data_IF_739621947616
#
_entry.id   IF_739621947616
#
_cell.length_a   1.000
_cell.length_b   1.000
_cell.length_c   1.000
_cell.angle_alpha   90.00
_cell.angle_beta   90.00
_cell.angle_gamma   90.00
#
_symmetry.space_group_name_H-M   'P 1'
#
loop_
_entity.id
_entity.type
_entity.pdbx_description
1 polymer ?
#
# COMPACT_ATOMS: atom_id res chain seq x y z
N UNK A 1 1.43 -0.64 -13.34
CA UNK A 1 0.25 -0.19 -12.25
C UNK A 1 1.03 -0.21 -11.41
N UNK A 2 1.12 0.78 -9.63
CA UNK A 2 2.79 0.51 -8.92
C UNK A 2 1.89 -0.23 -7.42
N UNK A 3 2.50 -0.88 -6.91
CA UNK A 3 1.60 -1.63 -5.63
C UNK A 3 0.82 -0.66 -4.83
N UNK A 4 1.34 0.55 -4.86
CA UNK A 4 0.62 2.11 -4.30
C UNK A 4 -0.79 2.43 -5.10
N UNK A 5 -0.45 2.29 -6.51
CA UNK A 5 -1.78 2.28 -7.05
C UNK A 5 -3.38 1.40 -6.90
N UNK A 6 -2.22 -0.03 -7.14
CA UNK A 6 -3.16 -0.82 -6.85
C UNK A 6 -4.05 -0.94 -5.29
N UNK A 7 -3.19 -0.83 -4.38
CA UNK A 7 -4.28 0.23 -2.72
C UNK A 7 -5.09 0.82 -3.52
N UNK A 8 -4.93 1.87 -4.07
CA UNK A 8 -5.75 2.61 -3.72
C UNK A 8 -7.49 2.27 -4.20
N UNK A 9 -7.41 1.40 -6.26
CA UNK A 9 -7.85 1.05 -6.58
C UNK A 9 -8.88 -0.19 -5.79
N UNK A 10 -8.20 -0.91 -4.86
CA UNK A 10 -8.59 -1.60 -3.93
C UNK A 10 -9.50 -0.95 -3.00
N UNK A 11 -9.08 0.49 -2.66
CA UNK A 11 -9.67 0.95 -1.32
C UNK A 11 -10.64 1.57 -2.22
N UNK A 12 -11.22 1.99 -3.48
CA UNK A 12 -12.06 3.04 -3.89
C UNK A 12 -12.91 2.39 -4.91
N UNK A 13 -13.29 1.03 -4.42
CA UNK A 13 -14.14 0.45 -5.20
C UNK A 13 -15.05 0.38 -4.26
N UNK A 14 -16.72 0.47 -5.65
CA UNK A 14 -17.74 0.45 -5.06
C UNK A 14 -18.40 0.55 -3.75
N UNK A 15 -17.96 -0.23 -2.65
CA UNK A 15 -18.42 -0.59 -1.75
C UNK A 15 -17.90 0.70 -0.22
N UNK A 16 -18.56 1.60 0.06
CA UNK A 16 -18.45 2.19 1.50
C UNK A 16 -17.01 2.54 1.89
N UNK A 17 -16.64 3.36 1.10
CA UNK A 17 -15.25 3.98 2.09
C UNK A 17 -15.29 3.06 3.65
N UNK A 18 -13.79 2.01 3.64
CA UNK A 18 -13.23 1.55 4.66
C UNK A 18 -12.77 2.55 5.36
N UNK A 19 -13.73 2.47 6.84
CA UNK A 19 -12.89 3.06 7.52
C UNK A 19 -11.77 3.45 7.96
N UNK A 20 -11.43 2.18 8.28
CA UNK A 20 -9.63 1.68 8.47
C UNK A 20 -8.43 2.06 7.37
N UNK A 21 -8.74 2.24 6.36
CA UNK A 21 -8.09 2.92 4.92
C UNK A 21 -7.68 4.03 5.42
N UNK A 22 -8.38 5.37 5.85
CA UNK A 22 -8.05 6.54 5.65
C UNK A 22 -7.01 7.13 7.08
N UNK A 23 -7.14 6.37 8.17
CA UNK A 23 -6.23 6.89 8.74
C UNK A 23 -4.40 6.37 8.23
N UNK A 24 -4.74 5.10 8.23
CA UNK A 24 -3.08 4.48 7.68
C UNK A 24 -3.09 4.21 5.91
N UNK A 25 -3.57 4.57 5.18
CA UNK A 25 -3.39 4.56 3.96
C UNK A 25 -1.89 5.66 3.84
N UNK A 26 -1.70 6.78 3.56
CA UNK A 26 -0.63 7.28 3.54
C UNK A 26 0.63 6.53 3.70
N UNK A 27 0.72 5.65 5.17
CA UNK A 27 1.92 5.15 5.47
C UNK A 27 1.99 3.98 4.99
N UNK A 28 1.04 3.43 4.41
CA UNK A 28 0.87 1.99 3.64
C UNK A 28 1.33 2.08 1.91
N UNK A 29 1.03 3.59 1.51
CA UNK A 29 1.31 3.69 0.05
C UNK A 29 2.53 4.56 -0.15
N UNK A 30 3.07 5.27 0.79
CA UNK A 30 4.45 5.18 1.13
C UNK A 30 5.77 4.08 1.11
N UNK A 31 5.14 3.51 1.87
CA UNK A 31 5.30 1.66 2.09
C UNK A 31 5.51 1.47 0.93
N UNK A 32 4.55 1.12 -0.02
CA UNK A 32 4.09 0.13 -1.26
C UNK A 32 5.24 0.88 -2.51
N UNK A 33 5.58 1.80 -2.44
CA UNK A 33 6.49 2.91 -3.26
C UNK A 33 7.89 2.12 -3.04
N UNK A 34 8.23 2.24 -1.44
CA UNK A 34 9.59 2.10 -1.11
C UNK A 34 9.63 0.09 -1.41
N UNK A 35 8.35 -0.98 -1.34
CA UNK A 35 8.80 -1.53 -1.65
C UNK A 35 8.80 -2.05 -3.17
N UNK A 36 8.25 -1.12 -3.91
CA UNK A 36 8.61 -0.72 -5.24
C UNK A 36 9.66 -1.12 -5.59
N UNK A 37 10.61 0.27 -5.17
CA UNK A 37 12.36 0.32 -5.01
C UNK A 37 12.95 -0.70 -4.66
N UNK A 38 12.55 -1.63 -3.86
CA UNK A 38 13.48 -2.86 -4.04
C UNK A 38 13.09 -3.92 -4.48
N UNK A 39 12.04 -4.10 -5.31
CA UNK A 39 11.43 -4.86 -6.35
C UNK A 39 12.28 -4.84 -7.31
N UNK A 40 12.54 -3.89 -7.64
CA UNK A 40 13.60 -2.66 -8.82
C UNK A 40 15.05 -3.13 -8.93
N UNK A 41 15.20 -3.50 -7.54
CA UNK A 41 16.74 -3.20 -7.37
C UNK A 41 17.61 -1.75 -7.14
N UNK A 42 16.40 -1.12 -7.14
CA UNK A 42 16.99 0.65 -6.69
C UNK A 42 17.28 0.93 -5.68
N UNK A 43 16.67 0.14 -4.67
CA UNK A 43 16.90 0.65 -3.06
C UNK A 43 17.30 -0.94 -2.42
N UNK A 44 17.93 -0.69 -1.36
CA UNK A 44 17.88 -2.00 -0.36
C UNK A 44 17.94 -1.43 1.13
N UNK A 45 17.36 -2.23 1.98
CA UNK A 45 18.27 -1.78 3.34
C UNK A 45 19.66 -2.27 3.77
N UNK A 46 20.18 -1.53 4.38
CA UNK A 46 22.13 -1.69 4.69
C UNK A 46 22.20 -2.80 5.45
N UNK A 47 22.85 -3.48 5.20
CA UNK A 47 23.41 -5.05 5.51
C UNK A 47 23.23 -5.42 7.50
N UNK A 48 22.30 -6.26 7.48
CA UNK A 48 21.82 -6.58 8.82
C UNK A 48 20.73 -6.24 9.27
N UNK A 49 19.50 -5.40 8.24
CA UNK A 49 18.29 -5.02 8.46
C UNK A 49 17.68 -3.90 9.01
N UNK A 50 18.45 -3.62 10.38
CA UNK A 50 18.24 -2.23 10.90
C UNK A 50 18.66 -1.49 11.08
N UNK A 51 19.59 -1.18 9.52
CA UNK A 51 20.40 0.18 9.44
C UNK A 51 19.29 0.90 8.25
N UNK A 52 20.03 2.36 7.56
CA UNK A 52 19.27 3.10 6.56
C UNK A 52 19.06 2.42 5.59
N UNK A 53 17.87 2.81 4.77
CA UNK A 53 17.88 2.48 3.20
C UNK A 53 19.04 3.03 2.67
N UNK A 54 19.68 2.20 1.82
CA UNK A 54 20.80 2.46 0.81
C UNK A 54 20.64 2.48 -0.64
N UNK A 55 20.77 3.36 -1.52
CA UNK A 55 20.47 3.38 -2.77
C UNK A 55 21.65 2.91 -3.68
N UNK A 56 21.07 1.93 -4.40
CA UNK A 56 21.63 0.80 -5.62
C UNK A 56 21.85 1.48 -6.77
N UNK A 57 21.05 2.29 -7.73
CA UNK A 57 20.57 2.69 -8.53
C UNK A 57 19.71 3.84 -8.24
N UNK A 58 20.49 4.81 -8.69
CA UNK A 58 19.78 6.23 -8.40
C UNK A 58 19.27 6.51 -10.11
N UNK A 59 19.39 5.81 -10.86
CA UNK A 59 18.74 6.39 -12.31
C UNK A 59 17.28 6.63 -12.15
N UNK A 60 16.98 7.29 -13.11
CA UNK A 60 15.40 7.30 -12.98
C UNK A 60 14.25 6.68 -13.30
N UNK A 61 13.32 6.27 -13.00
CA UNK A 61 12.59 4.99 -13.11
C UNK A 61 11.60 5.32 -14.02
N UNK A 62 11.53 6.60 -14.43
CA UNK A 62 10.01 6.81 -15.54
C UNK A 62 8.97 7.20 -14.50
N UNK A 63 8.92 7.00 -13.29
CA UNK A 63 8.15 7.34 -12.56
C UNK A 63 8.20 8.21 -11.14
N UNK A 64 7.46 9.84 -11.37
CA UNK A 64 7.95 10.77 -10.96
C UNK A 64 7.71 10.00 -8.66
N UNK A 65 6.90 9.41 -8.84
CA UNK A 65 6.08 8.94 -7.45
C UNK A 65 7.57 8.36 -7.02
N UNK A 66 8.29 7.70 -7.90
CA UNK A 66 9.41 6.60 -7.00
C UNK A 66 10.64 7.60 -7.61
N UNK A 67 10.84 7.75 -8.05
CA UNK A 67 11.91 9.32 -8.63
C UNK A 67 11.82 10.05 -7.38
N UNK A 68 11.06 10.87 -6.88
CA UNK A 68 10.83 11.40 -5.70
C UNK A 68 11.45 10.29 -4.33
N UNK A 69 10.92 9.39 -4.51
CA UNK A 69 11.64 8.27 -3.13
C UNK A 69 12.89 8.11 -2.96
N UNK A 70 13.71 7.74 -4.42
CA UNK A 70 14.88 8.24 -4.36
C UNK A 70 15.47 9.18 -3.93
N UNK A 71 15.43 10.25 -4.40
CA UNK A 71 16.28 11.71 -4.11
C UNK A 71 16.04 11.70 -2.67
N UNK A 72 14.61 11.50 -1.75
CA UNK A 72 15.18 11.33 -0.50
C UNK A 72 15.52 10.58 0.10
N UNK A 73 15.90 9.15 -0.59
CA UNK A 73 16.59 8.40 0.04
C UNK A 73 17.97 8.44 -0.22
N UNK A 74 18.46 9.33 -1.33
CA UNK A 74 19.48 9.52 -1.52
C UNK A 74 20.17 11.01 -1.08
N UNK A 75 19.32 11.80 -0.82
CA UNK A 75 19.57 12.91 0.12
C UNK A 75 20.12 12.72 1.65
N UNK A 76 19.42 12.09 1.96
CA UNK A 76 20.26 11.88 3.67
C UNK A 76 20.07 10.32 3.77
N UNK A 77 21.45 9.53 4.78
CA UNK A 77 20.29 8.39 5.30
C UNK A 77 19.91 8.64 6.18
N UNK A 78 18.52 7.54 6.07
CA UNK A 78 17.73 7.70 6.33
C UNK A 78 17.01 6.42 6.72
N UNK A 79 16.20 5.43 8.08
CA UNK A 79 15.50 4.18 8.25
C UNK A 79 14.45 4.64 7.23
N UNK A 80 13.56 2.91 6.80
CA UNK A 80 12.44 3.27 5.92
C UNK A 80 11.46 3.69 6.76
N UNK A 81 10.92 3.60 8.12
CA UNK A 81 10.05 4.45 8.86
C UNK A 81 10.54 5.70 8.94
N UNK A 82 11.19 6.22 8.68
CA UNK A 82 11.51 7.41 8.92
C UNK A 82 11.22 7.78 7.51
N UNK A 83 11.41 7.16 6.49
CA UNK A 83 10.83 7.64 5.11
C UNK A 83 9.20 7.50 4.72
N UNK A 84 8.89 6.20 5.22
CA UNK A 84 7.59 6.44 5.31
C UNK A 84 6.55 7.44 5.90
N UNK A 85 7.42 8.08 6.99
CA UNK A 85 6.59 9.05 7.72
C UNK A 85 6.55 10.39 6.92
N UNK A 86 7.87 10.61 6.34
CA UNK A 86 8.08 11.54 5.68
C UNK A 86 7.11 11.94 4.16
N UNK A 87 7.12 10.84 3.44
CA UNK A 87 6.16 10.54 2.08
C UNK A 87 4.76 10.18 2.45
N UNK A 88 4.36 10.09 3.62
CA UNK A 88 2.94 9.53 4.05
C UNK A 88 2.36 10.83 3.93
N UNK A 89 3.35 12.05 4.35
CA UNK A 89 2.38 13.60 4.27
C UNK A 89 2.11 14.14 2.60
N UNK A 90 2.61 13.36 1.71
CA UNK A 90 2.45 14.04 0.31
C UNK A 90 2.35 12.89 -0.96
N UNK A 91 1.91 11.59 -0.47
CA UNK A 91 2.16 10.51 -1.51
C UNK A 91 0.86 10.15 -2.31
N UNK A 92 -0.02 10.39 -1.13
CA UNK A 92 -1.42 10.22 -1.60
C UNK A 92 -2.12 11.20 -3.06
N UNK A 93 -1.96 12.17 -2.74
CA UNK A 93 -2.51 13.00 -4.09
C UNK A 93 -1.76 13.33 -5.50
N UNK A 94 -0.77 12.79 -5.63
CA UNK A 94 -0.19 12.25 -6.94
C UNK A 94 -0.17 10.94 -7.39
N UNK A 95 -0.77 10.32 -6.63
CA UNK A 95 -1.07 8.72 -7.06
C UNK A 95 -2.59 8.87 -7.28
N UNK A 96 -3.39 9.51 -7.15
CA UNK A 96 -4.85 9.62 -7.24
C UNK A 96 -4.54 10.48 -8.46
N UNK A 97 -4.05 11.66 -8.52
CA UNK A 97 -4.28 12.08 -9.81
C UNK A 97 -3.74 11.65 -11.32
N UNK A 98 -2.48 11.17 -10.71
CA UNK A 98 -2.17 9.57 -11.74
C UNK A 98 -3.04 8.52 -12.43
N UNK A 99 -4.13 8.64 -11.16
CA UNK A 99 -4.85 7.13 -11.50
C UNK A 99 -6.02 8.13 -12.44
N UNK A 100 -6.85 9.20 -12.55
CA UNK A 100 -7.66 10.06 -12.94
C UNK A 100 -7.18 9.95 -14.27
N UNK A 101 -5.75 10.55 -14.57
CA UNK A 101 -5.54 11.33 -15.84
C UNK A 101 -5.01 9.45 -16.61
N UNK A 102 -4.85 8.65 -16.19
CA UNK A 102 -4.99 7.06 -16.93
C UNK A 102 -6.37 6.55 -16.96
N UNK A 103 -7.58 7.52 -16.28
CA UNK A 103 -8.47 6.66 -16.54
C UNK A 103 -9.02 6.03 -15.47
N UNK A 104 -8.38 5.36 -14.57
CA UNK A 104 -8.86 4.18 -13.26
C UNK A 104 -9.13 4.70 -12.46
N UNK A 105 -9.69 5.82 -12.43
CA UNK A 105 -10.31 6.61 -11.19
C UNK A 105 -11.18 7.44 -12.01
N UNK A 106 -12.30 7.90 -11.05
CA UNK A 106 -13.24 8.99 -11.38
C UNK A 106 -13.26 9.99 -9.90
N UNK A 107 -13.02 11.17 -10.74
CA UNK A 107 -13.12 12.36 -9.02
C UNK A 107 -14.62 12.62 -9.22
N UNK A 108 -15.36 12.24 -8.12
CA UNK A 108 -16.95 12.89 -8.13
C UNK A 108 -16.97 13.45 -6.98
N UNK A 109 -17.53 15.28 -6.88
CA UNK A 109 -17.60 16.08 -6.42
C UNK A 109 -18.99 16.33 -5.84
N UNK A 110 -18.90 15.68 -4.31
CA UNK A 110 -20.40 15.95 -3.64
C UNK A 110 -20.39 17.33 -3.12
N UNK A 111 -21.56 17.76 -3.29
CA UNK A 111 -22.08 18.55 -2.64
C UNK A 111 -22.81 18.64 -0.99
N UNK A 112 -22.44 18.53 -0.22
CA UNK A 112 -22.85 18.29 1.34
C UNK A 112 -23.56 19.58 1.76
N UNK A 113 -24.77 19.72 1.56
CA UNK A 113 -25.24 20.53 2.11
C UNK A 113 -24.79 22.08 2.01
N UNK A 114 -24.56 22.48 0.57
CA UNK A 114 -24.29 23.86 0.04
C UNK A 114 -22.91 24.28 0.69
N UNK A 115 -22.45 23.55 1.78
CA UNK A 115 -20.63 24.65 2.47
C UNK A 115 -19.97 23.56 2.52
N UNK A 116 -20.03 22.61 2.17
CA UNK A 116 -19.19 21.49 2.53
C UNK A 116 -18.99 20.66 1.16
N UNK A 117 -17.95 21.08 0.53
CA UNK A 117 -17.89 19.95 -1.10
C UNK A 117 -16.52 19.02 -0.49
N UNK A 118 -17.30 17.71 -0.80
CA UNK A 118 -16.53 16.24 -0.07
C UNK A 118 -16.13 15.70 -1.90
N UNK A 119 -14.70 14.73 -1.99
CA UNK A 119 -14.21 14.86 -2.76
C UNK A 119 -14.49 13.26 -2.87
N UNK A 120 -15.01 12.38 -3.40
CA UNK A 120 -15.09 10.89 -3.72
C UNK A 120 -14.13 10.67 -4.82
N UNK A 121 -13.42 9.83 -5.06
CA UNK A 121 -12.80 9.02 -5.92
C UNK A 121 -13.42 7.48 -6.11
N UNK A 122 -13.66 7.01 -7.18
CA UNK A 122 -14.17 5.72 -7.47
C UNK A 122 -13.50 5.12 -8.56
N UNK A 123 -13.21 4.07 -8.74
CA UNK A 123 -12.32 3.00 -9.52
C UNK A 123 -12.87 2.80 -10.53
N UNK A 124 -12.57 3.11 -11.76
CA UNK A 124 -13.52 2.81 -13.12
C UNK A 124 -12.94 1.72 -13.46
N UNK A 125 -14.43 1.09 -13.47
CA UNK A 125 -14.03 -0.67 -13.90
C UNK A 125 -13.64 -0.52 -15.39
N UNK A 126 -12.48 -1.64 -15.60
CA UNK A 126 -11.69 -1.79 -16.99
C UNK A 126 -10.85 -2.80 -16.74
N UNK A 127 -10.47 -3.41 -17.76
CA UNK A 127 -9.59 -4.59 -18.01
C UNK A 127 -8.07 -4.63 -17.11
N UNK A 128 -7.95 -3.35 -16.79
CA UNK A 128 -6.92 -3.44 -16.04
C UNK A 128 -7.18 -3.62 -14.40
N UNK A 129 -8.48 -3.15 -14.08
CA UNK A 129 -8.94 -3.19 -12.37
C UNK A 129 -9.29 -4.59 -12.27
N UNK A 130 -10.09 -5.58 -13.12
CA UNK A 130 -10.65 -6.66 -13.62
C UNK A 130 -9.42 -7.58 -13.20
N UNK A 131 -8.39 -7.47 -14.01
CA UNK A 131 -7.53 -8.25 -13.79
C UNK A 131 -6.94 -8.14 -12.10
N UNK A 132 -6.70 -7.36 -11.72
CA UNK A 132 -6.01 -6.95 -10.64
C UNK A 132 -7.37 -7.75 -9.59
N UNK A 133 -8.64 -7.95 -9.33
CA UNK A 133 -9.39 -8.14 -8.73
C UNK A 133 -9.84 -9.48 -9.11
N UNK A 134 -8.59 -10.24 -10.00
CA UNK A 134 -9.37 -11.70 -10.44
C UNK A 134 -7.53 -12.25 -9.67
N UNK A 135 -6.86 -11.75 -9.83
CA UNK A 135 -5.88 -11.89 -9.23
C UNK A 135 -5.79 -12.02 -7.78
N UNK A 136 -5.99 -10.72 -7.03
CA UNK A 136 -6.13 -10.65 -5.96
C UNK A 136 -7.15 -11.78 -5.24
N UNK A 137 -8.64 -12.25 -5.88
CA UNK A 137 -9.33 -13.13 -5.81
C UNK A 137 -9.01 -14.32 -5.78
N UNK A 138 -8.54 -14.65 -6.95
CA UNK A 138 -7.65 -16.31 -6.90
C UNK A 138 -6.79 -16.58 -5.37
N UNK A 139 -5.74 -15.61 -5.44
CA UNK A 139 -4.64 -15.63 -4.87
C UNK A 139 -5.72 -16.01 -2.95
N UNK A 140 -6.60 -15.26 -2.28
CA UNK A 140 -7.37 -15.03 -1.92
C UNK A 140 -8.47 -16.44 -0.79
N UNK A 141 -9.28 -16.63 -1.80
CA UNK A 141 -10.35 -17.71 -2.53
C UNK A 141 -10.38 -18.63 -3.01
N UNK A 142 -9.14 -18.81 -4.60
CA UNK A 142 -9.09 -20.18 -4.83
C UNK A 142 -7.84 -20.50 -4.56
N UNK A 143 -6.97 -20.47 -3.69
CA UNK A 143 -5.69 -21.16 -3.27
C UNK A 143 -4.45 -20.76 -4.09
N UNK A 144 -4.72 -19.66 -5.61
CA UNK A 144 -3.81 -19.50 -5.79
C UNK A 144 -2.13 -19.38 -5.48
N UNK A 145 -1.32 -19.80 -5.84
CA UNK A 145 0.15 -19.08 -5.74
C UNK A 145 0.49 -17.65 -6.30
N UNK A 146 0.60 -16.67 -5.28
CA UNK A 146 0.89 -15.69 -5.10
C UNK A 146 2.33 -15.05 -5.75
N UNK A 147 2.29 -14.16 -6.87
CA UNK A 147 3.69 -13.34 -7.21
C UNK A 147 3.74 -12.41 -6.83
N UNK A 148 5.16 -12.13 -6.31
CA UNK A 148 6.25 -11.21 -5.26
C UNK A 148 5.15 -10.00 -5.21
N UNK A 149 4.98 -9.63 -6.37
CA UNK A 149 3.92 -7.91 -5.99
C UNK A 149 2.82 -7.85 -5.63
N UNK A 150 2.20 -9.78 -5.75
CA UNK A 150 0.71 -9.50 -5.45
C UNK A 150 1.06 -9.78 -3.83
N UNK A 151 2.05 -10.91 -3.48
CA UNK A 151 2.38 -10.96 -2.31
C UNK A 151 2.61 -9.48 -1.11
N UNK A 152 3.27 -8.70 -1.56
CA UNK A 152 3.35 -7.49 -0.99
C UNK A 152 2.31 -6.70 -1.29
N UNK A 153 1.66 -6.50 -2.10
CA UNK A 153 0.12 -5.95 -2.21
C UNK A 153 -0.83 -6.44 -1.05
N UNK A 154 -1.00 -7.50 -1.04
CA UNK A 154 -1.81 -8.54 0.62
C UNK A 154 -1.13 -7.73 2.01
N UNK A 155 0.06 -8.00 1.76
CA UNK A 155 1.08 -7.85 2.84
C UNK A 155 0.65 -6.29 3.91
N UNK A 156 0.78 -5.56 2.57
CA UNK A 156 0.94 -4.42 2.63
C UNK A 156 -0.81 -3.85 3.19
N UNK A 157 -1.92 -4.53 2.49
CA UNK A 157 -3.06 -4.37 2.78
C UNK A 157 -3.65 -4.99 4.14
N UNK A 158 -2.84 -6.06 4.90
CA UNK A 158 -3.49 -6.52 5.66
C UNK A 158 -3.81 -5.96 6.71
N UNK A 159 -4.90 -6.09 7.42
CA UNK A 159 -5.40 -5.59 8.53
C UNK A 159 -6.39 -3.38 8.25
N UNK A 160 -5.80 -3.74 7.07
CA UNK A 160 -6.65 -1.88 6.34
C UNK A 160 -8.30 -2.33 6.03
N UNK A 161 -9.30 -3.73 6.48
CA UNK A 161 -10.09 -3.63 6.23
C UNK A 161 -11.00 -3.88 5.04
N UNK A 162 -10.15 -3.69 4.15
CA UNK A 162 -10.28 -3.38 2.80
C UNK A 162 -11.02 -4.44 2.14
N UNK A 163 -10.70 -5.76 2.68
CA UNK A 163 -11.31 -7.01 1.84
C UNK A 163 -12.60 -7.55 2.74
N UNK A 164 -12.96 -7.24 3.65
CA UNK A 164 -14.48 -7.28 4.25
C UNK A 164 -15.75 -7.31 3.04
N UNK A 165 -15.78 -6.02 3.04
CA UNK A 165 -16.65 -5.34 2.00
C UNK A 165 -16.51 -6.38 0.41
N UNK A 166 -15.89 -7.19 0.18
CA UNK A 166 -15.85 -7.26 -1.01
C UNK A 166 -15.88 -8.84 -1.03
N UNK A 167 -15.74 -9.32 0.02
CA UNK A 167 -15.88 -11.05 0.30
C UNK A 167 -17.12 -11.69 1.02
N UNK A 168 -17.92 -12.61 0.61
CA UNK A 168 -19.10 -13.02 1.09
C UNK A 168 -18.72 -13.47 2.37
N UNK A 169 -19.54 -13.25 3.08
CA UNK A 169 -19.51 -13.05 4.35
C UNK A 169 -18.95 -14.40 5.31
N UNK A 170 -19.83 -15.18 4.60
CA UNK A 170 -19.24 -16.74 5.25
C UNK A 170 -17.67 -17.28 4.63
N UNK A 171 -16.90 -16.22 3.77
CA UNK A 171 -15.84 -16.43 3.37
C UNK A 171 -14.81 -15.60 3.94
N UNK A 172 -15.23 -14.55 4.65
CA UNK A 172 -14.42 -13.27 5.02
C UNK A 172 -12.75 -13.97 6.23
N UNK A 173 -13.58 -15.10 6.81
CA UNK A 173 -12.66 -15.57 8.03
C UNK A 173 -11.42 -16.38 6.89
N UNK A 174 -12.02 -16.90 6.27
CA UNK A 174 -10.99 -18.13 5.68
C UNK A 174 -9.89 -16.74 4.55
N UNK A 175 -10.24 -15.50 3.90
CA UNK A 175 -9.92 -14.50 3.02
C UNK A 175 -8.66 -13.72 4.25
N UNK A 176 -9.77 -13.66 5.78
CA UNK A 176 -8.65 -12.62 6.47
C UNK A 176 -7.46 -13.77 6.59
N UNK A 177 -7.83 -14.87 6.96
CA UNK A 177 -6.30 -15.75 7.52
C UNK A 177 -5.39 -16.06 6.54
N UNK A 178 -5.75 -16.15 5.25
CA UNK A 178 -5.10 -16.84 4.22
C UNK A 178 -4.70 -15.13 3.72
N UNK A 179 -5.25 -13.96 3.72
CA UNK A 179 -3.83 -12.76 4.02
C UNK A 179 -3.08 -12.31 4.94
N UNK A 180 -2.99 -13.04 6.36
CA UNK A 180 -2.26 -13.07 7.42
C UNK A 180 -1.32 -14.27 7.30
N UNK A 181 -1.29 -15.51 6.20
CA UNK A 181 -0.31 -16.52 6.32
C UNK A 181 0.69 -15.94 5.57
N UNK A 182 -0.24 -15.12 4.58
CA UNK A 182 0.71 -14.22 3.54
C UNK A 182 1.62 -13.53 3.94
N UNK A 183 0.98 -12.56 4.60
CA UNK A 183 1.86 -11.32 5.37
C UNK A 183 2.77 -12.04 6.61
N UNK A 184 2.49 -13.10 6.53
CA UNK A 184 3.83 -13.82 7.78
C UNK A 184 5.11 -14.23 7.19
N UNK A 185 4.42 -15.02 5.55
CA UNK A 185 5.66 -15.90 5.36
C UNK A 185 6.01 -15.67 3.96
N UNK A 186 5.36 -14.40 3.22
CA UNK A 186 6.22 -14.29 2.06
C UNK A 186 7.38 -13.20 2.17
N UNK A 187 7.64 -12.93 3.02
CA UNK A 187 9.18 -12.26 3.40
C UNK A 187 10.20 -13.29 2.97
N UNK A 188 9.94 -14.34 3.43
CA UNK A 188 11.19 -15.42 3.69
C UNK A 188 11.57 -16.24 2.18
N UNK A 189 13.04 -16.81 1.93
CA UNK A 189 13.16 -17.09 0.75
C UNK A 189 13.90 -16.08 -0.25
N UNK A 190 14.13 -15.51 -0.42
CA UNK A 190 14.94 -14.51 -1.23
C UNK A 190 15.32 -12.94 -0.34
N UNK A 191 16.76 -12.58 -1.32
CA UNK A 191 17.29 -11.17 -0.20
C UNK A 191 16.09 -9.91 -0.46
N UNK A 192 15.46 -9.90 -2.18
CA UNK A 192 14.52 -8.95 -2.76
C UNK A 192 13.36 -9.20 -1.13
N UNK A 193 12.69 -10.18 -1.05
CA UNK A 193 11.94 -10.75 -0.17
C UNK A 193 12.26 -10.10 1.34
N UNK A 194 12.96 -10.46 1.78
CA UNK A 194 13.94 -9.85 2.71
C UNK A 194 13.55 -8.46 2.86
N UNK A 195 14.32 -7.92 2.32
CA UNK A 195 14.21 -6.87 1.80
C UNK A 195 12.85 -5.79 1.79
N UNK A 196 11.88 -6.61 1.11
CA UNK A 196 10.80 -5.48 1.11
C UNK A 196 9.98 -5.68 2.47
N UNK A 197 10.39 -7.31 2.89
CA UNK A 197 9.37 -7.54 4.63
C UNK A 197 10.11 -6.28 5.42
N UNK A 198 11.74 -5.74 6.02
CA UNK A 198 11.84 -4.82 6.61
C UNK A 198 10.97 -3.61 6.41
N UNK A 199 10.81 -3.38 5.21
CA UNK A 199 9.88 -1.88 4.93
C UNK A 199 8.50 -2.37 5.08
N UNK A 200 7.79 -3.50 5.28
CA UNK A 200 6.44 -3.96 5.41
C UNK A 200 6.30 -3.77 6.82
N UNK A 201 7.54 -4.03 7.42
CA UNK A 201 7.34 -3.89 9.22
C UNK A 201 7.76 -2.80 9.69
N UNK A 202 8.25 -1.59 8.41
CA UNK A 202 8.67 -0.22 9.41
C UNK A 202 7.17 0.34 9.30
N UNK A 203 6.34 -0.06 8.15
CA UNK A 203 5.34 0.53 8.18
C UNK A 203 4.20 -0.26 9.05
N UNK A 204 4.21 -1.23 9.31
CA UNK A 204 3.31 -2.04 10.37
C UNK A 204 3.96 -0.94 12.18
N UNK A 205 4.65 -0.64 11.93
CA UNK A 205 5.68 -0.23 13.00
C UNK A 205 5.14 1.19 13.42
N UNK A 206 5.20 2.30 12.39
CA UNK A 206 4.53 3.51 12.06
C UNK A 206 3.09 3.42 12.45
N UNK A 207 1.95 2.21 12.05
CA UNK A 207 0.41 2.21 11.64
C UNK A 207 0.26 1.61 13.22
N UNK A 208 1.17 0.77 14.06
CA UNK A 208 0.58 0.40 15.14
C UNK A 208 0.74 1.47 16.53
N UNK A 209 1.39 2.59 16.29
CA UNK A 209 1.64 3.94 17.23
C UNK A 209 0.60 4.46 17.46
N UNK A 210 -0.58 4.57 16.18
CA UNK A 210 -1.79 5.25 16.40
C UNK A 210 -2.50 5.12 17.22
N UNK A 211 -2.65 3.73 17.64
CA UNK A 211 -3.64 3.00 18.68
C UNK A 211 -3.28 2.65 20.27
N UNK A 212 -2.92 3.81 20.33
CA UNK A 212 -2.50 4.15 21.68
C UNK A 212 -2.39 5.33 22.63
N UNK A 213 -4.26 5.63 22.49
CA UNK A 213 -4.91 6.89 23.26
C UNK A 213 -6.13 6.69 23.99
N UNK A 214 -5.99 5.34 24.64
CA UNK A 214 -7.18 5.64 25.69
C UNK A 214 -7.51 6.23 26.73
N UNK A 215 -8.04 7.06 27.10
CA UNK A 215 -8.25 7.90 28.38
C UNK A 215 -8.49 7.23 29.06
N UNK A 216 -7.47 6.48 30.16
CA UNK A 216 -8.26 5.77 31.64
C UNK A 216 -9.13 7.26 31.97
N UNK A 217 -10.59 6.17 31.97
CA UNK A 217 -11.79 6.93 32.84
C UNK A 217 -11.45 6.71 34.58
N UNK A 218 -11.68 8.35 34.91
CA UNK A 218 -11.96 8.13 35.95
C UNK A 218 -13.80 8.81 36.69
#
# INVERSE_FOLDING_TARGET
MLIAEELLLLAHDDLRTAPSLFDDAPYRLAGALLVELVIAGRVAPAPGGDGPVVVLDGAPTGRDELDRVLDLAAATPRHAAELVDLLARHVERPLLDGLVDRGLLRREDRAVWGLLRSTRWRTVDGPAVAALRRRVHGVLLDGAAPGDRTAALLTLAEGSGWLRPRVPRERRREADARMHELAATWWRGSPVREAAGAVGAAVAAVVSTVTLVLPTAT
#
